data_IF_387322717170
#
_entry.id   IF_387322717170
#
_cell.length_a   1.000
_cell.length_b   1.000
_cell.length_c   1.000
_cell.angle_alpha   90.00
_cell.angle_beta   90.00
_cell.angle_gamma   90.00
#
_symmetry.space_group_name_H-M   'P 1'
#
loop_
_entity.id
_entity.type
_entity.pdbx_description
1 polymer ?
#
# COMPACT_ATOMS: atom_id res chain seq x y z
N UNK A 1 -44.22 -17.85 -3.01
CA UNK A 1 -44.09 -16.93 -1.88
C UNK A 1 -43.32 -17.31 -0.47
N UNK A 2 -42.17 -17.92 0.02
CA UNK A 2 -41.77 -18.74 1.01
C UNK A 2 -41.18 -17.73 2.30
N UNK A 3 -41.02 -16.13 2.08
CA UNK A 3 -40.77 -15.43 2.66
C UNK A 3 -41.68 -15.12 3.62
N UNK A 4 -42.28 -14.80 3.61
CA UNK A 4 -44.58 -15.01 4.42
C UNK A 4 -44.22 -15.57 5.71
N UNK A 5 -43.59 -16.88 5.88
CA UNK A 5 -44.06 -17.57 6.97
C UNK A 5 -42.61 -17.18 7.94
N UNK A 6 -41.61 -16.59 7.73
CA UNK A 6 -40.31 -15.94 8.60
C UNK A 6 -40.85 -14.66 9.43
N UNK A 7 -41.95 -14.05 9.63
CA UNK A 7 -42.79 -12.83 10.43
C UNK A 7 -42.24 -12.33 9.66
N UNK A 8 -42.96 -10.63 10.11
CA UNK A 8 -42.50 -9.19 9.41
C UNK A 8 -40.88 -8.68 9.21
N UNK A 9 -40.75 -9.01 8.07
CA UNK A 9 -39.15 -8.68 8.02
C UNK A 9 -39.26 -6.81 7.70
N UNK A 10 -38.28 -6.50 8.37
CA UNK A 10 -37.49 -5.31 7.98
C UNK A 10 -36.44 -4.83 7.16
N UNK A 11 -36.67 -4.32 6.08
CA UNK A 11 -35.61 -4.53 4.84
C UNK A 11 -34.87 -2.97 5.42
N UNK A 12 -34.37 -3.19 6.01
CA UNK A 12 -33.00 -2.04 7.21
C UNK A 12 -32.37 -0.73 5.52
N UNK A 13 -32.10 -1.78 4.35
CA UNK A 13 -31.75 -1.30 3.01
C UNK A 13 -31.54 -1.88 1.83
N UNK A 14 -32.10 -1.45 0.96
CA UNK A 14 -31.52 -2.07 -0.98
C UNK A 14 -31.00 -1.25 -1.30
N UNK A 15 -29.79 -1.79 -1.60
CA UNK A 15 -28.99 -0.61 -2.49
C UNK A 15 -28.78 -1.54 -3.76
N UNK A 16 -28.73 -1.52 -5.19
CA UNK A 16 -28.86 -1.57 -6.65
C UNK A 16 -27.97 -0.83 -7.16
N UNK A 17 -26.74 -1.52 -7.73
CA UNK A 17 -25.89 -0.70 -8.69
C UNK A 17 -26.06 -1.29 -9.86
N UNK A 18 -26.78 -0.38 -11.35
CA UNK A 18 -26.66 -0.37 -12.22
C UNK A 18 -25.36 -1.07 -13.16
N UNK A 19 -25.13 -1.77 -14.20
CA UNK A 19 -23.81 -1.89 -14.80
C UNK A 19 -23.79 -0.90 -15.09
N UNK A 20 -23.85 0.18 -15.74
CA UNK A 20 -23.33 1.36 -16.32
C UNK A 20 -22.63 2.04 -14.91
N UNK A 21 -23.22 2.16 -13.55
CA UNK A 21 -22.50 3.42 -12.51
C UNK A 21 -21.51 2.48 -12.26
N UNK A 22 -21.30 1.07 -11.96
CA UNK A 22 -20.25 0.01 -11.82
C UNK A 22 -19.40 0.08 -12.33
N UNK A 23 -19.55 0.21 -14.21
CA UNK A 23 -18.56 0.20 -14.73
C UNK A 23 -17.74 1.60 -14.91
N UNK A 24 -18.63 2.63 -14.63
CA UNK A 24 -17.72 4.08 -14.18
C UNK A 24 -17.03 3.95 -13.30
N UNK A 25 -17.89 3.59 -11.95
CA UNK A 25 -16.90 4.15 -10.68
C UNK A 25 -15.74 3.15 -11.13
N UNK A 26 -15.63 1.68 -11.63
CA UNK A 26 -14.66 1.21 -11.96
C UNK A 26 -13.61 1.93 -12.69
N UNK A 27 -14.34 2.18 -13.64
CA UNK A 27 -13.22 3.37 -14.53
C UNK A 27 -12.55 4.48 -13.80
N UNK A 28 -13.44 4.90 -12.69
CA UNK A 28 -12.82 6.39 -11.87
C UNK A 28 -11.69 5.93 -10.98
N UNK A 29 -11.77 4.38 -10.06
CA UNK A 29 -11.32 3.87 -9.59
C UNK A 29 -9.74 4.16 -10.02
N UNK A 30 -9.71 3.22 -11.56
CA UNK A 30 -8.63 3.17 -11.83
C UNK A 30 -7.60 4.58 -12.33
N UNK A 31 -8.54 5.67 -12.85
CA UNK A 31 -7.96 6.46 -13.45
C UNK A 31 -7.50 7.74 -11.52
N UNK A 32 -8.18 7.23 -10.57
CA UNK A 32 -7.42 7.82 -9.09
C UNK A 32 -6.13 7.18 -8.65
N UNK A 33 -5.79 6.07 -9.09
CA UNK A 33 -5.05 4.95 -8.72
C UNK A 33 -3.85 5.34 -9.67
N UNK A 34 -4.18 5.59 -10.81
CA UNK A 34 -2.90 6.16 -11.85
C UNK A 34 -2.31 7.47 -11.71
N UNK A 35 -3.49 8.78 -11.33
CA UNK A 35 -3.34 9.61 -10.77
C UNK A 35 -2.00 9.94 -9.32
N UNK A 36 -2.76 8.95 -8.58
CA UNK A 36 -1.68 8.77 -7.22
C UNK A 36 -0.42 8.50 -7.87
N UNK A 37 -0.79 7.49 -8.37
CA UNK A 37 1.39 6.69 -8.81
C UNK A 37 1.65 7.54 -9.11
N UNK A 38 0.86 8.67 -10.73
CA UNK A 38 1.88 9.67 -10.95
C UNK A 38 2.39 10.82 -9.82
N UNK A 39 1.80 11.46 -9.37
CA UNK A 39 2.26 12.52 -8.14
C UNK A 39 3.06 12.02 -7.24
N UNK A 40 2.87 10.30 -7.00
CA UNK A 40 4.09 9.22 -6.19
C UNK A 40 5.44 9.44 -6.98
N UNK A 41 5.47 9.26 -7.70
CA UNK A 41 6.54 9.54 -8.67
C UNK A 41 7.14 10.26 -8.90
N UNK A 42 6.48 11.68 -9.01
CA UNK A 42 6.62 13.26 -9.17
C UNK A 42 7.20 13.37 -7.71
N UNK A 43 6.66 13.31 -7.35
CA UNK A 43 6.63 13.65 -5.78
C UNK A 43 8.42 13.19 -4.95
N UNK A 44 8.39 11.87 -5.50
CA UNK A 44 9.77 11.40 -5.20
C UNK A 44 11.08 11.89 -5.82
N UNK A 45 10.53 12.11 -7.39
CA UNK A 45 11.52 12.74 -8.04
C UNK A 45 11.61 14.08 -7.72
N UNK A 46 11.25 15.14 -7.20
CA UNK A 46 11.04 15.98 -6.56
C UNK A 46 12.02 16.23 -4.96
N UNK A 47 11.51 15.25 -4.24
CA UNK A 47 12.45 15.32 -2.88
C UNK A 47 13.60 14.71 -3.06
N UNK A 48 13.97 14.02 -3.73
CA UNK A 48 15.40 13.00 -3.79
C UNK A 48 16.15 13.60 -5.36
N UNK A 49 15.88 14.90 -5.67
CA UNK A 49 16.96 15.49 -6.64
C UNK A 49 17.83 16.15 -5.89
N UNK A 50 18.13 16.06 -4.79
CA UNK A 50 19.37 16.25 -4.34
C UNK A 50 20.63 14.95 -3.64
N UNK A 51 19.76 13.88 -4.30
CA UNK A 51 20.93 12.82 -3.84
C UNK A 51 21.25 11.89 -5.05
N UNK A 52 22.22 12.45 -6.15
CA UNK A 52 21.69 11.46 -7.52
C UNK A 52 23.21 10.81 -7.06
N UNK A 53 24.17 10.74 -6.42
CA UNK A 53 24.98 9.38 -6.10
C UNK A 53 24.71 8.12 -4.74
N UNK A 54 25.32 6.96 -4.58
CA UNK A 54 25.04 6.23 -6.12
C UNK A 54 24.14 6.05 -6.67
N UNK A 55 22.60 5.84 -6.31
CA UNK A 55 21.44 5.66 -6.96
C UNK A 55 20.76 7.31 -7.51
N UNK A 56 20.67 7.05 -8.98
CA UNK A 56 19.81 8.40 -9.20
C UNK A 56 18.11 8.49 -9.20
N UNK A 57 17.94 9.08 -8.73
CA UNK A 57 16.50 10.03 -8.02
C UNK A 57 15.35 9.06 -8.80
N UNK A 58 15.19 9.29 -9.99
CA UNK A 58 13.93 8.38 -10.72
C UNK A 58 14.25 6.47 -10.34
N UNK A 59 15.52 6.35 -9.79
CA UNK A 59 15.07 4.78 -9.41
C UNK A 59 14.57 4.73 -8.25
N UNK A 60 14.71 5.55 -7.09
CA UNK A 60 13.70 5.15 -5.74
C UNK A 60 11.95 5.34 -6.44
N UNK A 61 11.74 6.33 -7.50
CA UNK A 61 10.05 6.54 -8.02
C UNK A 61 9.89 4.79 -8.30
N UNK A 62 10.38 4.88 -9.71
CA UNK A 62 9.96 3.18 -10.01
C UNK A 62 10.54 1.72 -9.22
N UNK A 63 11.22 2.03 -8.34
CA UNK A 63 10.97 0.64 -7.12
C UNK A 63 9.66 0.99 -5.92
N UNK A 64 9.33 2.84 -5.63
CA UNK A 64 8.27 2.46 -4.45
C UNK A 64 6.96 2.35 -5.43
N UNK A 65 6.94 2.72 -7.28
CA UNK A 65 5.93 2.52 -8.07
C UNK A 65 5.50 0.56 -8.17
N UNK A 66 6.98 0.14 -7.88
CA UNK A 66 6.81 -1.59 -8.49
C UNK A 66 6.36 -2.15 -6.84
N UNK A 67 6.54 -1.41 -5.51
CA UNK A 67 6.38 -1.92 -4.64
C UNK A 67 4.65 -1.80 -4.02
N UNK A 68 4.36 0.05 -4.69
CA UNK A 68 2.81 0.06 -4.47
C UNK A 68 1.66 -1.04 -5.47
N UNK A 69 2.37 -1.73 -6.59
CA UNK A 69 1.59 -2.57 -7.27
C UNK A 69 1.47 -3.32 -7.02
N UNK A 70 2.64 -4.59 -5.63
CA UNK A 70 2.53 -5.05 -5.40
C UNK A 70 1.53 -5.23 -4.42
N UNK A 71 1.19 -3.75 -3.72
CA UNK A 71 0.23 -3.68 -2.57
C UNK A 71 -0.72 -3.86 -2.58
N UNK A 72 -1.50 -3.17 -4.50
CA UNK A 72 -2.59 -3.39 -3.98
C UNK A 72 -3.18 -4.37 -4.98
N UNK A 73 -2.29 -5.23 -5.61
CA UNK A 73 -2.46 -6.56 -6.45
C UNK A 73 -2.87 -7.93 -5.17
N UNK A 74 -2.28 -7.60 -4.20
CA UNK A 74 -2.26 -8.56 -3.06
C UNK A 74 -3.96 -8.71 -2.61
N UNK A 75 -4.19 -7.06 -1.65
CA UNK A 75 -5.71 -7.12 -1.83
C UNK A 75 -6.50 -7.39 -2.59
N UNK A 76 -6.61 -7.29 -3.84
CA UNK A 76 -7.41 -7.11 -5.14
C UNK A 76 -7.06 -8.44 -5.16
N UNK A 77 -6.19 -9.83 -5.02
CA UNK A 77 -6.18 -11.22 -5.66
C UNK A 77 -6.76 -11.73 -4.47
N UNK A 78 -6.77 -11.14 -3.18
CA UNK A 78 -7.42 -12.12 -2.21
C UNK A 78 -8.97 -11.78 -2.40
N UNK A 79 -9.47 -10.48 -2.58
CA UNK A 79 -10.86 -10.31 -3.19
C UNK A 79 -11.23 -10.83 -4.01
N UNK A 80 -10.66 -10.95 -4.62
CA UNK A 80 -10.66 -12.13 -5.81
C UNK A 80 -11.05 -13.56 -5.86
N UNK A 81 -10.43 -14.42 -5.12
CA UNK A 81 -10.76 -15.56 -4.66
C UNK A 81 -11.65 -15.59 -3.73
N UNK A 82 -12.49 -14.31 -2.86
CA UNK A 82 -12.74 -14.36 -2.12
C UNK A 82 -14.62 -14.38 -2.48
N UNK A 83 -14.48 -13.36 -3.75
CA UNK A 83 -15.29 -13.52 -4.94
C UNK A 83 -15.84 -14.42 -5.25
N UNK A 84 -14.73 -15.71 -5.94
CA UNK A 84 -15.16 -16.62 -6.59
C UNK A 84 -16.02 -17.60 -5.47
N UNK A 85 -15.26 -17.70 -4.12
CA UNK A 85 -15.47 -18.96 -3.57
C UNK A 85 -16.93 -18.62 -2.46
N UNK A 86 -16.99 -17.55 -2.11
CA UNK A 86 -17.64 -16.83 -1.04
C UNK A 86 -18.75 -16.19 -1.98
N UNK A 87 -18.69 -15.64 -2.84
CA UNK A 87 -19.56 -14.48 -3.49
C UNK A 87 -19.69 -12.97 -2.92
N UNK A 88 -18.24 -12.88 -2.31
CA UNK A 88 -18.05 -12.02 -1.51
C UNK A 88 -18.45 -10.88 -2.60
N UNK A 89 -18.63 -9.21 -2.53
CA UNK A 89 -18.66 -8.42 -3.39
C UNK A 89 -17.87 -7.08 -3.03
N UNK A 90 -17.30 -6.86 -4.41
CA UNK A 90 -16.12 -5.68 -4.50
C UNK A 90 -17.68 -4.94 -4.65
N UNK A 91 -17.49 -3.14 -3.59
CA UNK A 91 -17.84 -2.46 -3.32
C UNK A 91 -17.53 -0.86 -3.36
N UNK A 92 -17.85 0.12 -3.21
CA UNK A 92 -17.01 1.42 -3.14
C UNK A 92 -15.96 1.41 -1.67
N UNK A 93 -16.11 1.26 -0.81
CA UNK A 93 -15.92 1.07 0.38
C UNK A 93 -14.35 -0.10 -0.19
N UNK A 94 -14.14 -1.03 -0.71
CA UNK A 94 -13.34 -1.74 -1.23
C UNK A 94 -12.36 -0.75 -2.61
N UNK A 95 -13.15 0.10 -2.76
CA UNK A 95 -11.79 0.99 -3.82
C UNK A 95 -11.15 2.17 -2.55
N UNK A 96 -11.91 2.39 -1.62
CA UNK A 96 -11.37 3.33 -0.64
C UNK A 96 -10.82 2.48 0.37
N UNK A 97 -10.61 1.37 0.41
CA UNK A 97 -9.65 1.05 1.22
C UNK A 97 -8.33 0.46 0.39
N UNK A 98 -8.45 0.22 -0.98
CA UNK A 98 -6.97 0.17 -1.83
C UNK A 98 -6.50 1.57 -2.16
N UNK A 99 -6.90 3.28 -1.81
CA UNK A 99 -6.68 4.20 -2.00
C UNK A 99 -5.72 4.28 -0.80
N UNK A 100 -6.84 4.20 0.25
CA UNK A 100 -6.08 4.08 1.66
C UNK A 100 -4.91 3.21 1.69
N UNK A 101 -4.79 2.08 1.58
CA UNK A 101 -4.11 1.42 1.45
C UNK A 101 -2.27 1.69 1.00
N UNK A 102 -2.56 2.45 -0.61
CA UNK A 102 -1.61 3.07 -1.50
C UNK A 102 -1.22 4.26 -0.70
N UNK A 103 -1.60 5.11 0.40
CA UNK A 103 -1.44 6.26 1.28
C UNK A 103 -0.67 5.74 1.98
N UNK A 104 -0.90 4.73 2.93
CA UNK A 104 -0.48 4.06 3.86
C UNK A 104 1.46 3.43 3.24
N UNK A 105 1.18 2.84 2.22
CA UNK A 105 2.64 2.45 2.06
C UNK A 105 3.86 3.01 1.53
N UNK A 106 3.05 4.10 0.77
CA UNK A 106 3.95 5.10 0.09
C UNK A 106 4.02 5.97 1.17
N UNK A 107 3.53 6.23 2.60
CA UNK A 107 3.99 7.08 3.75
C UNK A 107 4.97 6.43 4.22
N UNK A 108 5.44 5.18 4.20
CA UNK A 108 6.13 4.22 4.75
C UNK A 108 7.46 3.87 4.06
N UNK A 109 7.34 4.31 2.47
CA UNK A 109 8.31 3.93 1.52
C UNK A 109 9.11 4.93 1.67
N UNK A 110 8.31 6.40 1.86
CA UNK A 110 9.49 7.79 1.61
C UNK A 110 10.36 7.94 2.69
N UNK A 111 9.54 7.62 3.99
CA UNK A 111 10.55 7.75 4.93
C UNK A 111 11.69 6.60 5.46
N UNK A 112 11.15 5.10 4.51
CA UNK A 112 12.45 4.68 4.63
C UNK A 112 13.73 4.94 3.10
N UNK A 113 13.28 5.76 2.28
CA UNK A 113 14.12 6.33 1.44
C UNK A 113 14.68 7.82 1.77
N UNK A 114 13.99 8.36 2.38
CA UNK A 114 15.11 9.66 3.12
C UNK A 114 15.85 9.19 4.59
N UNK A 115 15.59 8.32 5.17
CA UNK A 115 16.40 7.63 5.49
C UNK A 115 17.45 7.25 5.25
N UNK A 116 17.60 6.13 4.25
CA UNK A 116 18.40 5.79 3.01
C UNK A 116 19.33 7.18 2.91
N UNK A 117 18.71 7.75 1.88
CA UNK A 117 19.57 9.52 1.63
C UNK A 117 20.13 9.98 2.84
N UNK A 118 19.54 10.20 3.75
CA UNK A 118 20.13 10.81 5.22
C UNK A 118 21.93 10.22 5.45
N UNK A 119 21.33 9.13 5.46
CA UNK A 119 22.71 8.06 5.89
C UNK A 119 23.56 7.97 4.64
N UNK A 120 23.30 8.35 3.23
CA UNK A 120 23.93 7.94 2.48
C UNK A 120 24.64 9.45 2.39
N UNK A 121 24.19 10.43 2.65
CA UNK A 121 24.97 11.81 2.78
C UNK A 121 25.40 11.93 4.34
N UNK A 122 25.34 11.30 4.43
CA UNK A 122 26.49 11.37 6.01
C UNK A 122 27.42 10.50 6.00
N UNK A 123 27.34 8.97 5.20
CA UNK A 123 28.36 8.03 4.70
C UNK A 123 29.60 8.65 3.94
N UNK A 124 28.74 9.61 3.06
CA UNK A 124 29.58 10.36 1.75
C UNK A 124 30.83 11.30 2.30
N UNK A 125 30.89 11.34 3.63
CA UNK A 125 31.88 12.53 4.41
C UNK A 125 32.73 11.14 5.17
N UNK A 126 32.27 10.27 5.31
CA UNK A 126 33.59 9.04 6.12
C UNK A 126 33.76 8.47 5.09
N UNK A 127 35.34 8.24 4.64
CA UNK A 127 35.40 7.07 3.59
C UNK A 127 35.38 5.62 4.00
N UNK A 128 34.91 5.02 3.24
CA UNK A 128 34.25 3.15 3.25
C UNK A 128 32.78 2.87 3.88
N UNK A 129 32.32 3.48 3.61
CA UNK A 129 30.77 2.60 4.14
C UNK A 129 30.26 2.23 2.68
N UNK A 130 29.69 0.70 2.86
CA UNK A 130 29.23 0.05 1.72
C UNK A 130 28.09 0.47 1.53
N UNK A 131 27.38 0.65 0.53
CA UNK A 131 25.90 0.97 0.21
C UNK A 131 25.02 0.07 0.89
N UNK A 132 25.18 -1.30 0.58
CA UNK A 132 24.53 -1.96 1.39
C UNK A 132 24.22 -1.79 2.90
N UNK A 133 25.35 -1.67 3.24
CA UNK A 133 25.38 -1.52 4.85
C UNK A 133 24.54 -0.29 5.61
N UNK A 134 24.64 0.79 4.31
CA UNK A 134 24.00 2.09 4.30
C UNK A 134 22.29 1.91 4.91
N UNK A 135 22.43 0.89 3.61
CA UNK A 135 20.05 0.77 3.29
C UNK A 135 19.73 -0.10 4.97
N UNK A 136 20.81 -1.22 5.21
CA UNK A 136 21.15 -2.02 6.21
C UNK A 136 20.55 -0.86 7.60
N UNK A 137 21.19 -0.09 8.06
CA UNK A 137 20.76 0.87 8.74
C UNK A 137 20.25 1.68 9.05
N UNK A 138 19.59 2.01 7.14
CA UNK A 138 18.41 2.97 7.32
C UNK A 138 17.60 1.97 7.99
N UNK A 139 17.33 0.65 7.37
CA UNK A 139 16.42 0.11 7.64
C UNK A 139 15.71 -0.36 8.75
N UNK A 140 16.74 -0.22 9.66
CA UNK A 140 16.89 -0.61 10.89
C UNK A 140 16.71 0.54 11.96
N UNK A 141 16.92 1.89 11.37
CA UNK A 141 16.32 3.09 11.92
C UNK A 141 14.76 3.34 11.71
N UNK A 142 14.47 2.84 10.99
CA UNK A 142 12.65 3.33 10.31
C UNK A 142 11.91 2.07 10.98
N UNK A 143 12.56 1.33 11.01
CA UNK A 143 11.74 -0.60 11.41
C UNK A 143 11.04 -0.01 12.40
N UNK A 144 11.03 0.47 13.45
CA UNK A 144 10.50 0.72 14.96
C UNK A 144 9.03 1.51 14.78
N UNK A 145 9.45 2.86 13.70
CA UNK A 145 8.24 3.98 13.06
C UNK A 145 7.20 2.82 12.57
N UNK A 146 7.92 2.43 11.57
CA UNK A 146 7.11 1.47 10.59
C UNK A 146 6.18 0.67 10.76
N UNK A 147 6.43 -0.49 11.60
CA UNK A 147 5.89 -1.57 12.74
C UNK A 147 4.86 -0.58 13.72
N UNK A 148 5.20 0.16 14.48
CA UNK A 148 4.24 1.00 15.30
C UNK A 148 3.10 1.61 14.36
N UNK A 149 3.64 2.52 13.58
CA UNK A 149 2.37 2.93 12.27
C UNK A 149 1.45 2.18 12.22
N UNK A 150 1.90 1.24 11.42
CA UNK A 150 0.75 -0.32 10.73
C UNK A 150 0.17 -1.00 11.84
N UNK A 151 0.99 -1.12 13.28
CA UNK A 151 0.32 -2.05 14.45
C UNK A 151 -1.07 -1.45 15.07
N UNK A 152 -0.70 0.25 15.22
CA UNK A 152 -2.51 1.12 15.02
C UNK A 152 -3.10 0.92 13.86
N UNK A 153 -2.92 1.22 13.39
CA UNK A 153 -3.91 1.23 12.23
C UNK A 153 -4.57 -0.56 12.17
N UNK A 154 -3.33 -1.45 12.25
CA UNK A 154 -3.99 -3.05 12.61
C UNK A 154 -4.99 -3.38 13.65
N UNK A 155 -4.82 -2.45 14.82
CA UNK A 155 -5.24 -2.55 15.75
C UNK A 155 -7.24 -2.22 16.03
N UNK A 156 -7.43 -0.98 14.87
CA UNK A 156 -7.75 -0.56 14.78
C UNK A 156 -9.04 -1.17 14.02
N UNK A 157 -8.45 -1.57 12.89
CA UNK A 157 -9.66 -2.36 11.94
C UNK A 157 -9.57 -4.18 12.47
N UNK A 158 -8.90 -4.41 13.28
CA UNK A 158 -9.33 -5.54 13.94
C UNK A 158 -10.21 -5.74 15.01
N UNK A 159 -10.46 -4.25 15.39
CA UNK A 159 -11.85 -3.92 16.55
C UNK A 159 -12.57 -3.46 15.48
N UNK A 160 -12.79 -3.44 14.59
CA UNK A 160 -13.51 -2.63 12.93
C UNK A 160 -14.13 -4.08 12.51
N UNK A 161 -13.46 -4.90 12.30
CA UNK A 161 -13.89 -6.01 11.62
C UNK A 161 -14.19 -7.23 12.53
N UNK A 162 -14.45 -7.32 13.88
CA UNK A 162 -14.40 -8.28 14.93
C UNK A 162 -15.75 -7.31 15.41
N UNK A 163 -15.97 -5.98 15.80
CA UNK A 163 -16.94 -5.40 16.27
C UNK A 163 -17.77 -4.49 15.94
N UNK A 164 -17.95 -4.31 14.47
CA UNK A 164 -17.39 -3.56 13.60
C UNK A 164 -19.11 -3.88 12.89
N UNK A 165 -19.83 -3.22 12.05
CA UNK A 165 -21.07 -3.83 11.02
C UNK A 165 -20.56 -4.39 9.83
N UNK A 166 -21.62 -5.33 9.70
CA UNK A 166 -21.44 -5.86 8.54
C UNK A 166 -21.22 -4.92 7.36
N UNK A 167 -21.57 -4.35 6.92
CA UNK A 167 -21.59 -2.93 6.25
C UNK A 167 -20.07 -2.33 5.93
N UNK A 168 -18.79 -2.82 7.03
CA UNK A 168 -17.47 -2.23 7.34
C UNK A 168 -16.49 -3.28 7.49
N UNK A 169 -17.12 -4.73 7.25
CA UNK A 169 -16.56 -5.85 7.78
C UNK A 169 -15.58 -6.59 6.80
N UNK A 170 -16.02 -6.19 5.43
CA UNK A 170 -15.08 -6.28 4.03
C UNK A 170 -13.52 -5.03 4.00
N UNK A 171 -14.35 -3.81 4.20
CA UNK A 171 -13.31 -2.54 4.06
C UNK A 171 -12.49 -3.04 5.23
N UNK A 172 -13.21 -3.13 6.57
CA UNK A 172 -12.01 -3.40 7.40
C UNK A 172 -10.67 -4.86 7.17
N UNK A 173 -11.40 -5.38 6.60
CA UNK A 173 -10.09 -6.65 6.14
C UNK A 173 -9.45 -6.43 4.98
N UNK A 174 -9.76 -5.55 4.25
CA UNK A 174 -8.93 -5.32 2.71
C UNK A 174 -7.75 -4.28 3.52
N UNK A 175 -7.91 -3.41 4.05
CA UNK A 175 -7.10 -2.06 5.16
C UNK A 175 -6.27 -4.01 5.75
N UNK A 176 -6.87 -4.63 6.66
CA UNK A 176 -5.96 -5.07 7.43
C UNK A 176 -4.81 -5.68 6.54
N UNK A 177 -5.34 -6.59 5.35
CA UNK A 177 -4.82 -7.25 4.32
C UNK A 177 -3.49 -6.42 3.49
N UNK A 178 -3.67 -5.07 3.20
CA UNK A 178 -3.38 -4.24 2.13
C UNK A 178 -2.13 -3.31 3.29
N UNK A 179 -2.60 -3.11 4.87
CA UNK A 179 -1.34 -2.14 5.78
C UNK A 179 -0.56 -3.42 6.24
N UNK A 180 -0.64 -5.11 6.24
CA UNK A 180 0.02 -6.40 6.58
C UNK A 180 1.19 -6.17 5.90
N UNK A 181 0.46 -6.58 4.24
CA UNK A 181 1.21 -6.94 3.90
C UNK A 181 2.44 -5.96 3.00
N UNK A 182 1.88 -4.70 2.86
CA UNK A 182 2.56 -3.15 2.43
C UNK A 182 3.52 -2.62 3.28
N UNK A 183 3.57 -2.83 5.12
CA UNK A 183 4.36 -2.48 5.59
C UNK A 183 5.82 -3.37 5.68
N UNK A 184 5.36 -4.83 5.06
CA UNK A 184 6.69 -5.73 4.90
C UNK A 184 7.35 -5.11 3.51
N UNK A 185 6.02 -4.60 2.50
CA UNK A 185 6.55 -4.14 1.01
C UNK A 185 7.71 -3.23 1.02
N UNK A 186 7.26 -2.05 1.87
CA UNK A 186 7.65 -0.73 2.33
C UNK A 186 8.94 -0.86 2.39
N UNK A 187 9.07 -1.44 3.26
CA UNK A 187 11.07 -2.44 4.21
C UNK A 187 11.71 -3.00 3.27
N UNK A 188 11.14 -4.16 2.92
CA UNK A 188 11.70 -5.56 2.51
C UNK A 188 12.03 -5.25 0.81
N UNK A 189 10.78 -5.03 0.23
CA UNK A 189 11.00 -5.06 -0.96
C UNK A 189 11.41 -3.62 -1.93
N UNK A 190 11.22 -2.45 -1.39
CA UNK A 190 11.82 -1.62 -1.96
C UNK A 190 12.90 -1.28 -1.87
N UNK A 191 13.52 -1.50 -0.25
CA UNK A 191 14.95 -1.49 -0.28
C UNK A 191 15.89 -2.22 -0.89
N UNK A 192 15.22 -3.48 -1.21
CA UNK A 192 16.41 -4.90 -2.14
C UNK A 192 16.12 -4.41 -3.41
N UNK A 193 14.93 -3.82 -4.09
CA UNK A 193 15.42 -3.43 -5.46
C UNK A 193 16.30 -2.23 -5.54
N UNK A 194 16.66 -1.45 -4.94
CA UNK A 194 17.85 -0.69 -5.15
C UNK A 194 19.02 -1.06 -4.73
N UNK A 195 19.02 -2.04 -3.77
CA UNK A 195 20.52 -3.17 -3.67
C UNK A 195 21.02 -3.40 -4.72
N UNK A 196 19.54 -4.23 -5.03
CA UNK A 196 19.95 -5.24 -6.54
C UNK A 196 20.50 -4.27 -7.76
N UNK A 197 19.38 -3.02 -7.89
CA UNK A 197 19.86 -2.43 -9.09
C UNK A 197 21.30 -1.53 -9.13
N UNK A 198 21.72 -1.62 -7.70
CA UNK A 198 22.67 -0.73 -7.03
C UNK A 198 24.29 -2.26 -8.40
N UNK A 199 23.37 -3.13 -7.45
CA UNK A 199 24.84 -4.29 -7.71
C UNK A 199 25.04 -4.81 -9.37
N UNK A 200 23.92 -4.53 -9.81
CA UNK A 200 23.77 -4.80 -11.38
C UNK A 200 24.56 -3.31 -12.01
N UNK A 201 24.55 -2.50 -11.87
CA UNK A 201 25.16 -1.24 -12.29
C UNK A 201 26.71 -1.20 -12.02
N UNK A 202 27.23 -2.06 -11.22
CA UNK A 202 28.72 -2.52 -10.55
C UNK A 202 29.27 -3.36 -11.70
N UNK A 203 28.30 -4.86 -11.85
CA UNK A 203 28.61 -5.85 -12.82
C UNK A 203 28.82 -5.26 -14.34
#
# INVERSE_FOLDING_TARGET
TKLALLGEFEEKRFNAIGPTIGEELKRKSLWAMAIVLIFIVLYIAWAFRQVSKPVQSWKYGVAAIVALLHDVSIPTGVFAVLGHFYNIEVDTLFVTALLTILGFSVHDTIVVFDRIRENLKKAGRTTHVDFEQTIEQSIRDTMARSINTSLTVMIVMLTLYFFGGASTKYFSLAILIGVGFGTYSSIFIASALLVTWHRWALA
#
